data_IF_629195121478
#
_entry.id   IF_629195121478
#
_cell.length_a   1.000
_cell.length_b   1.000
_cell.length_c   1.000
_cell.angle_alpha   90.00
_cell.angle_beta   90.00
_cell.angle_gamma   90.00
#
_symmetry.space_group_name_H-M   'P 1'
#
loop_
_entity.id
_entity.type
_entity.pdbx_description
1 polymer ?
#
# COMPACT_ATOMS: atom_id res chain seq x y z
N UNK A 1 14.21 -1.72 -41.32
CA UNK A 1 13.15 -1.16 -41.87
C UNK A 1 11.59 -1.41 -41.84
N UNK A 2 11.07 -1.02 -40.77
CA UNK A 2 9.32 -0.90 -40.74
C UNK A 2 9.00 0.01 -41.31
N UNK A 3 7.89 -0.17 -41.93
CA UNK A 3 7.23 0.07 -42.89
C UNK A 3 5.31 0.47 -42.59
N UNK A 4 5.04 -0.77 -41.94
CA UNK A 4 3.83 -0.16 -40.69
C UNK A 4 4.13 -0.81 -39.36
N UNK A 5 3.70 -0.15 -38.35
CA UNK A 5 3.43 -0.81 -37.24
C UNK A 5 1.79 -1.00 -36.90
N UNK A 6 1.12 -1.11 -35.76
CA UNK A 6 0.41 -1.36 -35.00
C UNK A 6 0.53 -1.43 -33.39
N UNK A 7 0.15 -0.12 -33.16
CA UNK A 7 -0.24 -0.09 -31.53
C UNK A 7 -1.34 0.08 -30.65
N UNK A 8 -0.99 -0.64 -29.68
CA UNK A 8 -2.50 -0.75 -28.44
C UNK A 8 -2.02 0.08 -27.81
N UNK A 9 -3.26 0.37 -27.25
CA UNK A 9 -3.15 1.29 -26.00
C UNK A 9 -4.30 1.22 -25.29
N UNK A 10 -4.31 0.21 -24.72
CA UNK A 10 -5.06 -0.39 -23.15
C UNK A 10 -5.86 -0.17 -22.29
N UNK A 11 -6.99 0.01 -21.48
CA UNK A 11 -6.89 -0.08 -19.99
C UNK A 11 -7.79 -2.05 -20.03
N UNK A 12 -6.75 -2.15 -18.95
CA UNK A 12 -7.76 -3.53 -18.60
C UNK A 12 -8.32 -3.15 -16.67
N UNK A 13 -9.42 -3.78 -16.34
CA UNK A 13 -10.07 -3.29 -15.41
C UNK A 13 -9.03 -4.28 -14.14
N UNK A 14 -8.40 -3.93 -12.90
CA UNK A 14 -7.43 -4.28 -12.36
C UNK A 14 -8.21 -5.52 -11.80
N UNK A 15 -9.48 -6.17 -11.59
CA UNK A 15 -9.32 -7.50 -10.81
C UNK A 15 -9.40 -8.65 -11.77
N UNK A 16 -9.34 -7.91 -13.16
CA UNK A 16 -9.53 -9.04 -14.22
C UNK A 16 -7.78 -9.47 -14.23
N UNK A 17 -6.95 -8.50 -14.07
CA UNK A 17 -5.34 -8.71 -13.90
C UNK A 17 -4.63 -9.09 -12.53
N UNK A 18 -5.38 -8.87 -11.32
CA UNK A 18 -4.50 -9.39 -10.37
C UNK A 18 -4.13 -11.00 -10.40
N UNK A 19 -3.01 -11.15 -9.94
CA UNK A 19 -2.65 -12.37 -9.84
C UNK A 19 -2.02 -13.53 -10.86
N UNK A 20 -2.47 -12.65 -12.09
CA UNK A 20 -2.54 -13.11 -13.43
C UNK A 20 -0.93 -13.30 -13.42
N UNK A 21 0.07 -12.51 -13.62
CA UNK A 21 1.32 -12.56 -13.36
C UNK A 21 2.00 -13.40 -12.93
N UNK A 22 1.15 -13.77 -11.21
CA UNK A 22 2.09 -14.96 -10.79
C UNK A 22 1.97 -16.05 -11.38
N UNK A 23 0.26 -16.63 -11.59
CA UNK A 23 -0.07 -17.46 -12.40
C UNK A 23 0.20 -18.38 -13.20
N UNK A 24 0.40 -17.25 -14.23
CA UNK A 24 1.24 -17.50 -15.59
C UNK A 24 2.73 -17.31 -15.80
N UNK A 25 3.38 -16.79 -14.68
CA UNK A 25 4.67 -16.47 -14.46
C UNK A 25 5.12 -15.38 -15.59
N UNK A 26 4.05 -14.36 -16.02
CA UNK A 26 4.66 -13.52 -16.99
C UNK A 26 4.49 -11.88 -16.08
N UNK A 27 5.84 -12.10 -15.45
CA UNK A 27 6.24 -10.60 -14.76
C UNK A 27 6.57 -8.92 -15.83
N UNK A 28 5.95 -8.51 -15.58
CA UNK A 28 6.24 -6.74 -16.67
C UNK A 28 5.21 -5.55 -15.97
N UNK A 29 5.96 -4.76 -16.67
CA UNK A 29 5.38 -3.36 -16.22
C UNK A 29 4.31 -3.35 -16.17
N UNK A 30 3.60 -3.65 -17.35
CA UNK A 30 2.35 -3.31 -17.98
C UNK A 30 1.17 -4.11 -17.02
N UNK A 31 1.61 -5.75 -16.61
CA UNK A 31 1.09 -6.03 -15.85
C UNK A 31 0.80 -5.59 -14.31
N UNK A 32 1.97 -5.29 -13.52
CA UNK A 32 2.22 -4.23 -12.29
C UNK A 32 1.03 -3.04 -12.29
N UNK A 33 1.44 -2.44 -13.35
CA UNK A 33 0.85 -1.08 -13.70
C UNK A 33 -1.06 -1.45 -13.69
N UNK A 34 -1.22 -2.23 -14.57
CA UNK A 34 -2.70 -2.73 -14.56
C UNK A 34 -3.56 -3.57 -13.43
N UNK A 35 -2.46 -4.06 -12.98
CA UNK A 35 -3.16 -4.77 -11.30
C UNK A 35 -3.03 -3.40 -10.32
N UNK A 36 -2.79 -2.30 -10.41
CA UNK A 36 -2.79 -1.99 -9.19
C UNK A 36 -3.83 -0.21 -10.16
N UNK A 37 -4.24 -0.31 -11.11
CA UNK A 37 -4.84 0.75 -11.74
C UNK A 37 -4.04 1.21 -12.96
N UNK A 38 -4.67 2.23 -13.50
CA UNK A 38 -4.05 2.73 -14.50
C UNK A 38 -5.41 3.90 -14.88
N UNK A 39 -5.23 5.03 -15.61
CA UNK A 39 -6.18 5.99 -16.13
C UNK A 39 -6.60 5.29 -17.04
N UNK A 40 -8.15 5.18 -17.27
CA UNK A 40 -8.90 4.51 -18.35
C UNK A 40 -9.29 5.59 -19.34
N UNK A 41 -8.94 6.66 -19.45
CA UNK A 41 -9.04 7.74 -20.03
C UNK A 41 -7.64 8.46 -21.06
N UNK A 42 -6.54 8.23 -19.97
CA UNK A 42 -5.34 7.80 -21.22
C UNK A 42 -5.10 7.94 -22.42
N UNK A 43 -5.51 7.22 -22.81
CA UNK A 43 -5.22 6.45 -24.20
C UNK A 43 -4.97 7.70 -25.32
N UNK A 44 -6.21 8.57 -25.22
CA UNK A 44 -6.00 9.49 -26.10
C UNK A 44 -5.00 10.32 -25.93
N UNK A 45 -4.28 11.22 -24.73
CA UNK A 45 -3.35 11.65 -24.23
C UNK A 45 -1.99 10.76 -24.36
N UNK A 46 -1.93 9.47 -24.20
CA UNK A 46 -0.92 8.53 -24.83
C UNK A 46 -0.60 8.44 -26.02
N UNK A 47 -1.56 7.87 -26.97
CA UNK A 47 -1.32 8.23 -28.32
C UNK A 47 -1.29 9.65 -28.99
N UNK A 48 -1.10 10.51 -28.59
CA UNK A 48 -1.18 11.50 -29.22
C UNK A 48 0.45 11.73 -29.10
N UNK A 49 0.68 11.55 -27.77
CA UNK A 49 2.38 11.97 -27.03
C UNK A 49 2.85 11.19 -28.49
N UNK A 50 2.43 9.33 -28.24
CA UNK A 50 3.29 8.74 -29.39
C UNK A 50 3.35 9.35 -30.86
N UNK A 51 2.43 9.16 -31.16
CA UNK A 51 2.59 9.88 -33.15
C UNK A 51 3.62 11.21 -32.88
N UNK A 52 2.99 12.34 -31.99
CA UNK A 52 4.15 13.31 -32.07
C UNK A 52 5.18 13.30 -32.06
N UNK A 53 6.11 12.03 -30.78
CA UNK A 53 7.42 11.40 -30.75
C UNK A 53 7.70 11.00 -32.28
N UNK A 54 7.06 10.38 -32.80
CA UNK A 54 7.69 9.42 -34.12
C UNK A 54 7.59 10.66 -35.17
N UNK A 55 6.93 11.55 -35.33
CA UNK A 55 6.22 12.32 -36.41
C UNK A 55 7.84 13.36 -35.84
N UNK A 56 8.37 13.40 -35.09
CA UNK A 56 9.51 13.66 -34.95
C UNK A 56 10.93 13.08 -35.54
N UNK A 57 10.49 11.92 -35.27
CA UNK A 57 11.74 11.51 -36.44
C UNK A 57 11.54 10.64 -37.76
N UNK A 58 10.11 10.46 -38.22
CA UNK A 58 9.36 10.14 -39.66
C UNK A 58 8.36 10.88 -39.77
N UNK A 59 8.10 10.70 -41.15
CA UNK A 59 6.90 10.97 -42.24
C UNK A 59 6.17 9.97 -41.53
N UNK A 60 4.83 10.39 -41.00
CA UNK A 60 3.75 9.44 -41.02
C UNK A 60 2.86 9.67 -42.33
N UNK A 61 2.85 8.45 -43.41
CA UNK A 61 1.92 8.73 -44.51
C UNK A 61 0.44 8.60 -44.24
N UNK A 62 0.21 7.64 -43.01
CA UNK A 62 -1.49 7.04 -43.23
C UNK A 62 -1.19 6.89 -41.51
N UNK A 63 -2.42 7.42 -40.95
CA UNK A 63 -2.59 6.85 -39.30
C UNK A 63 -4.70 5.99 -39.48
N UNK A 64 -4.43 5.02 -38.95
CA UNK A 64 -5.67 4.35 -38.46
C UNK A 64 -6.27 4.13 -37.36
N UNK A 65 -7.48 4.74 -36.93
CA UNK A 65 -7.49 4.62 -35.40
C UNK A 65 -8.96 4.01 -35.23
N UNK A 66 -8.70 2.79 -34.24
CA UNK A 66 -9.79 2.05 -34.16
C UNK A 66 -9.46 2.13 -32.76
N UNK A 67 -11.36 2.11 -32.02
CA UNK A 67 -11.46 1.93 -30.55
C UNK A 67 -12.72 1.56 -30.82
N UNK A 68 -12.58 0.47 -29.74
CA UNK A 68 -13.40 -0.19 -28.37
C UNK A 68 -13.87 0.36 -27.21
N UNK A 69 -14.90 1.02 -27.08
CA UNK A 69 -14.76 2.06 -25.70
C UNK A 69 -15.87 1.19 -24.79
N UNK A 70 -15.64 0.12 -24.23
CA UNK A 70 -17.21 -1.00 -23.84
C UNK A 70 -17.40 -0.35 -22.47
N UNK A 71 -17.10 -0.24 -21.81
CA UNK A 71 -16.45 0.39 -20.30
C UNK A 71 -17.18 2.05 -19.90
N UNK A 72 -18.38 1.69 -19.84
CA UNK A 72 -18.46 3.33 -19.07
C UNK A 72 -18.34 3.14 -17.75
N UNK A 73 -17.28 3.78 -17.43
CA UNK A 73 -16.26 4.02 -16.13
C UNK A 73 -16.80 5.56 -15.79
N UNK A 74 -17.52 5.69 -14.69
CA UNK A 74 -17.91 6.65 -14.04
C UNK A 74 -16.81 7.50 -13.14
N UNK A 75 -17.17 8.31 -13.13
CA UNK A 75 -15.93 9.74 -12.17
C UNK A 75 -16.60 9.40 -10.63
N UNK A 76 -15.23 9.12 -9.88
CA UNK A 76 -15.94 9.31 -8.23
C UNK A 76 -16.31 10.45 -7.90
N UNK A 77 -17.38 10.30 -7.18
CA UNK A 77 -18.07 11.78 -6.46
C UNK A 77 -17.58 11.86 -5.29
N UNK A 78 -17.68 12.50 -4.49
CA UNK A 78 -17.62 12.43 -2.98
C UNK A 78 -18.25 14.26 -2.61
N UNK A 79 -18.79 13.76 -1.76
CA UNK A 79 -19.29 15.52 -0.80
C UNK A 79 -17.95 16.25 -0.76
N UNK A 80 -19.02 17.41 -0.53
CA UNK A 80 -17.99 17.87 0.01
C UNK A 80 -18.53 18.84 1.51
N UNK A 81 -17.30 18.40 2.51
CA UNK A 81 -17.22 18.37 3.93
C UNK A 81 -16.08 18.91 4.83
N UNK A 82 -15.77 20.31 4.21
CA UNK A 82 -14.90 20.70 5.11
C UNK A 82 -14.56 20.73 6.65
N UNK A 83 -16.08 20.13 7.41
CA UNK A 83 -15.86 20.30 8.51
C UNK A 83 -14.75 18.50 9.06
N UNK A 84 -15.34 17.63 7.89
CA UNK A 84 -15.29 16.36 8.59
C UNK A 84 -13.40 16.39 8.19
N UNK A 85 -12.98 16.92 7.20
CA UNK A 85 -11.67 17.18 7.09
C UNK A 85 -10.45 17.53 7.73
N UNK A 86 -11.24 18.86 9.00
CA UNK A 86 -10.57 19.82 9.54
C UNK A 86 -10.47 19.21 11.00
N UNK A 87 -11.37 18.10 11.07
CA UNK A 87 -11.95 16.88 12.12
C UNK A 87 -10.52 16.45 12.10
N UNK A 88 -10.49 15.50 10.86
CA UNK A 88 -9.50 15.01 11.01
C UNK A 88 -7.70 15.10 11.05
N UNK A 89 -7.54 16.21 9.98
CA UNK A 89 -6.22 16.58 10.62
C UNK A 89 -6.53 17.59 11.36
N UNK A 90 -7.15 18.04 12.64
CA UNK A 90 -6.86 18.98 13.55
C UNK A 90 -6.85 20.11 13.38
N UNK A 91 -6.73 20.87 12.19
CA UNK A 91 -6.46 21.99 11.38
C UNK A 91 -8.37 22.79 11.50
N UNK A 92 -7.86 24.19 11.61
CA UNK A 92 -8.87 24.74 10.47
C UNK A 92 -8.72 25.61 9.53
N UNK A 93 -8.64 24.80 8.39
CA UNK A 93 -8.34 25.02 6.83
C UNK A 93 -9.83 26.19 6.26
N UNK A 94 -9.16 26.79 5.66
CA UNK A 94 -10.54 28.12 5.48
C UNK A 94 -11.01 27.04 4.06
N UNK A 95 -12.60 27.62 3.51
CA UNK A 95 -13.15 27.14 2.23
C UNK A 95 -12.44 27.35 1.06
N UNK A 96 -11.54 28.89 0.70
CA UNK A 96 -10.64 29.15 -0.21
C UNK A 96 -9.71 28.29 -0.22
N UNK A 97 -8.84 27.94 0.75
CA UNK A 97 -7.38 27.48 0.80
C UNK A 97 -7.86 25.62 0.44
N UNK A 98 -9.17 25.01 1.25
CA UNK A 98 -9.75 23.63 0.69
C UNK A 98 -9.53 23.02 -0.86
N UNK A 99 -10.39 24.76 -1.47
CA UNK A 99 -10.87 24.63 -3.53
C UNK A 99 -10.11 24.92 -3.80
N UNK A 100 -9.11 25.90 -3.53
CA UNK A 100 -7.92 26.45 -4.09
C UNK A 100 -6.59 24.74 -4.45
N UNK A 101 -6.78 24.09 -3.03
CA UNK A 101 -5.47 23.13 -3.33
C UNK A 101 -6.28 22.00 -3.88
N UNK A 102 -7.26 21.59 -3.69
CA UNK A 102 -7.71 20.54 -4.41
C UNK A 102 -7.42 20.78 -5.75
N UNK A 103 -8.23 21.98 -6.24
CA UNK A 103 -7.87 22.58 -7.80
C UNK A 103 -6.81 22.86 -7.92
N UNK A 104 -5.55 22.79 -7.47
CA UNK A 104 -4.08 22.59 -7.61
C UNK A 104 -3.87 21.20 -8.34
N UNK A 105 -4.22 20.34 -7.48
CA UNK A 105 -4.41 18.64 -7.46
C UNK A 105 -5.19 18.27 -8.57
N UNK A 106 -6.36 19.05 -9.30
CA UNK A 106 -6.99 18.51 -10.56
C UNK A 106 -8.45 18.04 -10.28
N UNK A 107 -8.48 18.71 -9.16
CA UNK A 107 -10.17 18.25 -8.81
C UNK A 107 -10.77 18.62 -8.96
N UNK A 108 -12.12 18.66 -10.00
CA UNK A 108 -13.29 19.92 -10.06
C UNK A 108 -14.38 19.82 -8.25
N UNK A 109 -14.27 21.00 -8.01
CA UNK A 109 -15.20 21.05 -6.77
C UNK A 109 -16.53 22.22 -7.10
N UNK A 110 -17.57 22.07 -6.86
CA UNK A 110 -18.67 22.18 -7.35
C UNK A 110 -19.27 21.90 -5.83
N UNK A 111 -20.74 21.50 -5.79
CA UNK A 111 -21.39 21.23 -5.09
C UNK A 111 -21.02 19.68 -3.98
N UNK A 112 -20.04 19.14 -5.18
CA UNK A 112 -19.28 17.89 -5.05
C UNK A 112 -18.47 17.95 -5.47
N UNK A 113 -17.16 17.32 -4.65
CA UNK A 113 -16.11 17.23 -5.03
C UNK A 113 -15.63 15.72 -6.20
N UNK A 114 -15.56 16.04 -7.77
CA UNK A 114 -15.35 15.38 -8.68
C UNK A 114 -13.71 14.91 -8.45
N UNK A 115 -13.67 13.75 -8.19
CA UNK A 115 -12.17 13.07 -8.54
C UNK A 115 -11.81 12.75 -10.06
N UNK A 116 -10.46 13.18 -10.02
CA UNK A 116 -9.82 13.34 -10.96
C UNK A 116 -9.60 11.75 -11.74
N UNK A 117 -9.93 10.85 -13.07
CA UNK A 117 -10.16 9.25 -13.47
C UNK A 117 -8.65 8.74 -13.32
N UNK A 118 -7.17 9.60 -12.87
CA UNK A 118 -6.14 9.10 -12.81
C UNK A 118 -6.11 8.84 -10.92
N UNK A 119 -6.98 9.27 -10.75
CA UNK A 119 -6.91 9.11 -9.09
C UNK A 119 -8.03 7.87 -8.26
N UNK A 120 -7.94 6.78 -8.70
CA UNK A 120 -8.76 5.55 -8.47
C UNK A 120 -8.28 5.44 -6.95
N UNK A 121 -7.31 6.20 -6.38
CA UNK A 121 -7.10 5.68 -4.96
C UNK A 121 -7.85 6.92 -3.96
N UNK A 122 -8.52 7.55 -4.54
CA UNK A 122 -9.17 8.40 -3.91
C UNK A 122 -10.98 8.13 -3.71
N UNK A 123 -11.41 7.47 -2.45
CA UNK A 123 -12.89 7.21 -2.61
C UNK A 123 -13.62 7.34 -1.29
N UNK A 124 -12.62 8.05 -0.11
CA UNK A 124 -13.54 8.71 1.23
C UNK A 124 -12.80 10.24 1.54
N UNK A 125 -13.71 10.74 2.42
CA UNK A 125 -12.88 12.02 2.77
C UNK A 125 -11.60 11.99 3.75
N UNK A 126 -11.18 10.81 4.00
CA UNK A 126 -10.01 10.74 4.32
C UNK A 126 -8.83 10.46 3.83
N UNK A 127 -8.99 10.11 2.00
CA UNK A 127 -8.36 10.49 1.66
C UNK A 127 -7.75 11.82 1.01
N UNK A 128 -9.00 12.75 1.15
CA UNK A 128 -9.07 14.19 0.42
C UNK A 128 -8.36 14.55 1.91
N UNK A 129 -8.41 14.29 3.10
CA UNK A 129 -7.23 14.97 3.96
C UNK A 129 -6.07 14.11 4.14
N UNK A 130 -5.50 13.23 3.40
CA UNK A 130 -4.23 12.93 3.68
C UNK A 130 -3.88 13.80 2.08
N UNK A 131 -4.43 13.85 1.11
CA UNK A 131 -3.73 14.96 -0.16
C UNK A 131 -4.07 16.34 0.43
N UNK A 132 -4.76 16.82 1.19
CA UNK A 132 -4.45 18.31 2.07
C UNK A 132 -3.45 18.29 2.54
N UNK A 133 -2.99 17.00 3.52
CA UNK A 133 -1.88 17.24 4.65
C UNK A 133 -0.60 17.27 3.74
N UNK A 134 -0.25 16.72 2.86
CA UNK A 134 0.38 16.58 1.93
C UNK A 134 0.59 18.00 0.88
N UNK A 135 -0.16 18.64 1.02
CA UNK A 135 -0.15 20.11 -0.01
C UNK A 135 0.29 21.14 1.19
N UNK A 136 -0.86 21.26 2.41
CA UNK A 136 0.07 21.59 3.19
C UNK A 136 1.80 21.35 4.21
N UNK A 137 1.63 20.27 4.10
CA UNK A 137 3.03 19.92 4.81
C UNK A 137 2.47 19.10 6.17
N UNK A 138 3.07 17.69 6.36
CA UNK A 138 2.96 17.17 7.68
C UNK A 138 3.31 17.75 8.87
N UNK A 139 4.54 18.79 8.50
CA UNK A 139 5.26 19.16 9.73
C UNK A 139 4.77 20.39 10.23
N UNK A 140 3.59 21.27 9.26
CA UNK A 140 3.20 22.36 9.69
C UNK A 140 1.49 22.24 10.10
N UNK A 141 1.21 21.05 10.11
CA UNK A 141 0.36 20.35 10.89
C UNK A 141 0.18 20.29 12.27
N UNK A 142 -0.50 21.14 13.50
CA UNK A 142 -0.31 21.54 14.96
C UNK A 142 -0.80 20.05 15.63
N UNK A 143 0.47 19.85 16.44
CA UNK A 143 0.50 18.64 17.19
C UNK A 143 -1.05 19.11 18.51
N UNK A 144 -1.51 18.36 18.64
CA UNK A 144 -2.58 18.07 19.83
C UNK A 144 -2.33 17.14 20.80
N UNK A 145 -2.32 17.50 22.16
CA UNK A 145 -2.05 16.94 23.10
C UNK A 145 -3.31 15.72 23.09
N UNK A 146 -2.78 14.41 23.01
CA UNK A 146 -3.97 13.02 23.24
C UNK A 146 -4.32 13.14 24.67
N UNK A 147 -5.43 13.70 25.26
CA UNK A 147 -6.35 13.37 26.53
C UNK A 147 -6.30 12.15 26.79
N UNK A 148 -4.91 11.18 26.83
CA UNK A 148 -5.66 9.63 27.68
C UNK A 148 -6.35 9.86 28.73
N UNK A 149 -7.84 9.52 28.77
CA UNK A 149 -8.19 9.31 30.05
C UNK A 149 -7.13 8.25 30.61
N UNK A 150 -6.88 8.58 31.68
CA UNK A 150 -6.30 7.41 32.60
C UNK A 150 -6.75 5.63 32.37
N UNK A 151 -6.01 5.27 31.73
CA UNK A 151 -6.35 3.64 31.55
C UNK A 151 -6.10 3.13 33.33
N UNK A 152 -7.27 2.73 33.60
CA UNK A 152 -6.71 2.17 34.99
C UNK A 152 -5.46 1.64 34.24
N UNK A 153 -4.27 1.79 35.55
CA UNK A 153 -2.80 1.24 35.29
C UNK A 153 -3.60 -0.62 35.81
N UNK A 154 -3.95 -1.61 34.61
CA UNK A 154 -3.99 -2.92 34.80
C UNK A 154 -2.49 -3.48 35.53
N UNK A 155 -2.47 -3.67 36.35
CA UNK A 155 -0.99 -3.93 37.37
C UNK A 155 -0.47 -5.39 36.13
N UNK A 156 0.73 -4.70 35.35
CA UNK A 156 1.24 -5.80 35.31
C UNK A 156 1.96 -6.63 36.29
N UNK A 157 1.46 -7.56 36.37
CA UNK A 157 2.00 -8.77 37.25
C UNK A 157 3.25 -8.01 38.04
N UNK A 158 3.16 -8.03 39.02
CA UNK A 158 4.61 -7.14 39.71
C UNK A 158 5.27 -8.45 40.21
N UNK A 159 4.65 -9.85 39.88
CA UNK A 159 5.53 -10.81 39.99
C UNK A 159 6.41 -11.50 38.97
N UNK A 160 6.11 -11.25 37.54
CA UNK A 160 6.71 -11.52 36.36
C UNK A 160 8.04 -10.67 36.73
N UNK A 161 7.63 -9.26 37.00
CA UNK A 161 8.85 -8.57 36.74
C UNK A 161 9.49 -9.08 38.13
N UNK A 162 9.14 -9.33 38.92
CA UNK A 162 9.97 -9.96 40.03
C UNK A 162 10.97 -10.94 39.68
N UNK A 163 10.35 -12.14 38.58
CA UNK A 163 10.92 -12.83 38.35
C UNK A 163 12.13 -12.98 37.41
N UNK A 164 11.65 -12.24 36.14
CA UNK A 164 12.57 -11.36 35.38
C UNK A 164 13.70 -10.87 35.74
N UNK A 165 13.55 -9.73 36.60
CA UNK A 165 14.63 -9.25 37.40
C UNK A 165 15.53 -10.52 38.06
N UNK A 166 15.37 -11.15 39.10
CA UNK A 166 15.91 -12.17 39.80
C UNK A 166 16.45 -13.29 38.79
N UNK A 167 16.23 -13.13 37.64
CA UNK A 167 16.71 -14.29 37.00
C UNK A 167 17.93 -13.23 35.97
N UNK A 168 17.63 -12.47 35.67
CA UNK A 168 18.54 -11.18 34.91
C UNK A 168 19.73 -11.12 35.53
N UNK A 169 19.75 -10.71 37.21
CA UNK A 169 20.68 -10.31 37.91
C UNK A 169 21.49 -12.01 37.90
N UNK A 170 21.31 -13.04 37.80
CA UNK A 170 21.66 -14.67 38.13
C UNK A 170 22.27 -14.77 36.81
N UNK A 171 22.59 -13.64 35.73
CA UNK A 171 22.91 -14.17 34.45
C UNK A 171 22.77 -15.14 33.31
N UNK A 172 20.90 -14.79 33.34
CA UNK A 172 20.01 -15.29 32.46
C UNK A 172 19.52 -14.27 31.31
N UNK A 173 19.82 -14.97 30.18
CA UNK A 173 19.52 -13.74 29.25
C UNK A 173 17.73 -14.08 28.59
N UNK A 174 16.80 -12.92 28.50
CA UNK A 174 15.91 -13.34 28.08
C UNK A 174 15.68 -13.35 26.33
N UNK A 175 15.43 -14.07 25.47
CA UNK A 175 15.61 -14.19 24.40
C UNK A 175 13.83 -14.89 23.91
N UNK A 176 13.30 -14.20 22.83
CA UNK A 176 12.44 -14.32 21.80
C UNK A 176 12.46 -14.76 20.77
N UNK A 177 12.31 -16.10 20.72
CA UNK A 177 12.13 -17.12 19.08
C UNK A 177 10.85 -17.19 18.34
N UNK A 178 11.30 -17.44 17.17
CA UNK A 178 9.81 -17.68 16.28
C UNK A 178 9.27 -19.05 16.90
N UNK A 179 8.04 -18.96 16.71
CA UNK A 179 6.74 -20.01 17.24
C UNK A 179 7.19 -20.98 15.93
N UNK A 180 7.70 -20.97 14.80
CA UNK A 180 7.28 -21.84 14.05
C UNK A 180 8.56 -22.81 13.63
N UNK A 181 8.68 -24.02 13.46
CA UNK A 181 9.41 -24.54 12.98
C UNK A 181 9.33 -25.49 11.51
N UNK A 182 10.49 -26.43 11.10
CA UNK A 182 10.71 -27.23 10.34
C UNK A 182 10.12 -28.70 10.85
N UNK A 183 10.01 -29.07 12.08
CA UNK A 183 10.05 -30.47 12.27
C UNK A 183 8.59 -30.69 12.70
N UNK A 184 8.15 -31.73 12.05
CA UNK A 184 6.95 -32.30 12.40
C UNK A 184 7.13 -33.23 13.17
N UNK A 185 6.08 -32.93 14.78
CA UNK A 185 5.75 -33.76 15.77
C UNK A 185 4.02 -34.44 15.66
N UNK A 186 3.58 -35.57 16.11
CA UNK A 186 2.18 -35.87 16.22
C UNK A 186 1.51 -35.00 16.99
N UNK A 187 1.99 -33.93 17.36
CA UNK A 187 0.64 -33.30 18.14
C UNK A 187 1.35 -31.39 17.39
N UNK A 188 2.43 -31.55 16.57
CA UNK A 188 2.60 -30.22 15.65
C UNK A 188 1.53 -29.51 15.35
N UNK A 189 1.17 -28.89 14.93
CA UNK A 189 -0.09 -27.83 14.41
C UNK A 189 0.42 -27.35 12.74
N UNK A 190 0.08 -28.29 11.87
CA UNK A 190 0.71 -27.25 10.61
C UNK A 190 0.10 -25.97 10.05
N UNK A 191 0.98 -25.39 9.56
CA UNK A 191 0.63 -24.30 9.11
C UNK A 191 0.34 -24.81 7.44
N UNK A 192 -0.78 -23.75 6.98
CA UNK A 192 -1.31 -24.18 5.68
C UNK A 192 -0.75 -23.39 4.20
N UNK A 193 0.04 -22.32 4.75
CA UNK A 193 0.74 -21.75 3.66
C UNK A 193 2.10 -21.30 4.30
N UNK A 194 3.24 -21.97 4.56
CA UNK A 194 4.10 -21.29 5.45
C UNK A 194 4.84 -20.24 4.47
N UNK A 195 5.68 -19.33 4.29
CA UNK A 195 6.59 -18.71 4.12
C UNK A 195 7.89 -18.97 3.33
N UNK A 196 7.92 -20.18 4.01
CA UNK A 196 9.50 -20.76 3.91
C UNK A 196 9.09 -22.33 4.35
N UNK A 197 9.68 -23.42 3.99
CA UNK A 197 9.95 -24.58 4.30
C UNK A 197 10.03 -24.76 6.11
N UNK A 198 11.33 -23.78 6.37
CA UNK A 198 11.41 -23.50 8.00
C UNK A 198 10.30 -23.43 8.69
N UNK A 199 9.42 -23.26 8.11
CA UNK A 199 7.72 -22.63 8.97
C UNK A 199 6.79 -23.32 8.94
N UNK A 200 6.95 -24.37 8.53
CA UNK A 200 5.65 -25.42 8.16
C UNK A 200 5.04 -26.07 9.35
N UNK A 201 5.67 -25.30 10.70
CA UNK A 201 4.51 -26.19 11.96
C UNK A 201 5.01 -24.91 13.03
N UNK A 202 3.66 -25.13 13.93
CA UNK A 202 4.24 -24.62 15.22
C UNK A 202 4.79 -25.50 15.90
N UNK A 203 5.72 -24.62 16.62
CA UNK A 203 6.55 -25.85 17.83
C UNK A 203 5.53 -26.34 18.96
N UNK A 204 5.98 -27.17 19.60
CA UNK A 204 5.34 -28.03 20.68
C UNK A 204 5.93 -27.64 21.86
N UNK A 205 7.11 -27.49 21.99
CA UNK A 205 8.26 -26.53 23.02
C UNK A 205 9.16 -25.55 22.56
N UNK A 206 9.77 -25.40 23.46
CA UNK A 206 10.75 -23.74 23.67
C UNK A 206 12.06 -24.77 23.43
N UNK A 207 12.61 -26.17 23.64
CA UNK A 207 13.65 -26.55 23.87
C UNK A 207 14.63 -26.29 22.85
N UNK A 208 14.45 -26.95 21.48
CA UNK A 208 14.65 -27.06 20.20
C UNK A 208 15.09 -25.35 19.79
N UNK A 209 13.89 -24.70 19.83
CA UNK A 209 14.58 -23.41 19.79
C UNK A 209 15.96 -22.58 20.75
N UNK A 210 15.80 -22.87 21.93
CA UNK A 210 16.40 -22.45 22.33
C UNK A 210 18.53 -23.12 22.12
N UNK A 211 18.13 -24.75 22.20
CA UNK A 211 19.42 -25.00 21.61
C UNK A 211 20.15 -24.27 20.28
N UNK A 212 19.00 -24.25 19.44
CA UNK A 212 19.20 -23.49 18.40
C UNK A 212 19.81 -22.13 18.30
N UNK A 213 19.30 -21.63 19.37
CA UNK A 213 20.20 -20.31 19.79
C UNK A 213 21.67 -20.51 20.36
N UNK A 214 22.14 -21.46 21.14
CA UNK A 214 23.04 -22.15 21.96
C UNK A 214 24.07 -22.47 20.67
N UNK A 215 23.48 -23.39 19.64
CA UNK A 215 24.39 -23.38 18.62
C UNK A 215 24.60 -22.49 17.51
N UNK A 216 24.06 -21.62 17.68
CA UNK A 216 24.12 -20.35 16.49
C UNK A 216 24.90 -19.29 17.22
N UNK A 217 25.27 -19.14 18.34
CA UNK A 217 26.13 -18.34 19.40
C UNK A 217 27.20 -18.93 19.38
N UNK A 218 27.53 -20.09 19.29
CA UNK A 218 28.80 -21.46 19.62
C UNK A 218 29.64 -20.74 18.43
N UNK A 219 28.95 -20.65 17.30
CA UNK A 219 29.96 -20.85 16.10
C UNK A 219 30.33 -18.72 15.62
N UNK A 220 30.05 -17.95 16.64
CA UNK A 220 30.13 -16.79 16.35
C UNK A 220 30.87 -16.36 17.37
N UNK A 221 30.62 -17.05 18.39
CA UNK A 221 32.19 -16.68 19.24
C UNK A 221 33.35 -17.37 19.27
N UNK A 222 34.19 -15.95 18.28
CA UNK A 222 35.49 -16.55 18.59
C UNK A 222 36.43 -16.51 19.63
#
# INVERSE_FOLDING_TARGET
NTKNALIECAYFVPESIIGKSIKYNLHSDASYKFERGTDPYSHNIALRRFIQIVSEHTNILKLELYSDNKSNISNTELDFNLDKVNKILGTNITKIDYIDSLTKLGFVVNDKIKVPSYRHDINHQNDLAEELSRVIGYSDIPIKDINLKHLSNKSYSIKTNKIKSYLFNNGFVEVINSPFCSVSSEEAIKVDNPLDSNRGFLRTNIINSIVSNVIYNEKRQK
#
